data_IF_992722268407
#
_entry.id   IF_992722268407
#
_cell.length_a   1.000
_cell.length_b   1.000
_cell.length_c   1.000
_cell.angle_alpha   90.00
_cell.angle_beta   90.00
_cell.angle_gamma   90.00
#
_symmetry.space_group_name_H-M   'P 1'
#
loop_
_entity.id
_entity.type
_entity.pdbx_description
1 polymer ?
#
# COMPACT_ATOMS: atom_id res chain seq x y z
N UNK A 1 12.50 -69.68 -6.73
CA UNK A 1 13.58 -68.67 -6.01
C UNK A 1 13.47 -67.59 -7.37
N UNK A 2 12.72 -66.63 -7.27
CA UNK A 2 13.04 -65.45 -7.98
C UNK A 2 12.95 -64.06 -7.50
N UNK A 3 13.56 -63.02 -7.86
CA UNK A 3 13.65 -61.58 -6.91
C UNK A 3 12.67 -60.94 -7.41
N UNK A 4 12.10 -60.44 -6.44
CA UNK A 4 11.40 -59.07 -6.36
C UNK A 4 12.27 -58.12 -6.31
N UNK A 5 12.12 -57.06 -7.28
CA UNK A 5 12.81 -55.99 -7.40
C UNK A 5 12.23 -54.81 -5.88
N UNK A 6 13.17 -54.43 -5.31
CA UNK A 6 13.04 -53.78 -4.16
C UNK A 6 12.78 -52.03 -4.98
N UNK A 7 11.49 -51.70 -5.12
CA UNK A 7 11.43 -50.61 -5.55
C UNK A 7 11.89 -49.51 -4.71
N UNK A 8 12.72 -48.11 -5.22
CA UNK A 8 13.27 -47.46 -4.76
C UNK A 8 11.76 -45.94 -3.98
N UNK A 9 12.04 -45.74 -2.58
CA UNK A 9 11.71 -44.62 -1.78
C UNK A 9 12.48 -43.91 -0.94
N UNK A 10 12.93 -43.02 -1.81
CA UNK A 10 13.75 -41.23 -1.67
C UNK A 10 12.49 -40.85 -1.11
N UNK A 11 12.61 -41.16 -0.11
CA UNK A 11 11.63 -39.93 0.69
C UNK A 11 12.08 -38.71 1.21
N UNK A 12 12.98 -37.83 0.29
CA UNK A 12 12.80 -36.37 0.92
C UNK A 12 11.39 -36.04 1.22
N UNK A 13 11.94 -35.51 2.21
CA UNK A 13 10.71 -34.99 3.44
C UNK A 13 11.07 -33.21 3.51
N UNK A 14 10.53 -32.52 2.65
CA UNK A 14 10.48 -31.03 2.52
C UNK A 14 10.34 -30.26 3.12
N UNK A 15 11.36 -29.82 4.18
CA UNK A 15 11.33 -28.25 3.58
C UNK A 15 10.06 -27.51 4.19
N UNK A 16 10.42 -27.66 5.20
CA UNK A 16 9.88 -25.89 5.76
C UNK A 16 8.64 -24.97 5.05
N UNK A 17 7.60 -25.20 6.22
CA UNK A 17 6.54 -24.51 6.15
C UNK A 17 6.73 -22.92 6.37
N UNK A 18 7.03 -22.19 4.67
CA UNK A 18 6.94 -20.94 4.54
C UNK A 18 6.05 -20.03 5.15
N UNK A 19 6.28 -19.49 6.30
CA UNK A 19 5.68 -18.42 7.09
C UNK A 19 5.25 -17.44 6.02
N UNK A 20 4.30 -17.14 5.30
CA UNK A 20 4.02 -16.25 4.56
C UNK A 20 4.13 -15.02 5.08
N UNK A 21 5.16 -14.38 4.78
CA UNK A 21 5.09 -12.66 4.86
C UNK A 21 3.87 -12.46 5.45
N UNK A 22 3.42 -11.97 6.01
CA UNK A 22 2.06 -10.95 6.82
C UNK A 22 2.79 -9.77 5.96
N UNK A 23 2.57 -9.17 4.74
CA UNK A 23 2.90 -8.20 4.36
C UNK A 23 2.32 -6.75 5.53
N UNK A 24 2.45 -6.70 6.28
CA UNK A 24 2.27 -5.98 7.08
C UNK A 24 2.64 -4.64 6.47
N UNK A 25 1.20 -4.03 5.81
CA UNK A 25 1.27 -2.51 4.65
C UNK A 25 1.06 -1.78 5.84
N UNK A 26 1.88 -1.13 6.47
CA UNK A 26 1.66 -0.66 7.78
C UNK A 26 0.88 1.16 6.82
N UNK A 27 -0.89 0.82 7.67
CA UNK A 27 -1.80 1.54 7.05
C UNK A 27 -1.45 2.98 7.58
N UNK A 28 -1.32 4.06 6.53
CA UNK A 28 -1.20 5.67 6.84
C UNK A 28 -2.04 6.41 7.09
N UNK A 29 -2.26 7.37 8.58
CA UNK A 29 -2.89 7.59 8.52
C UNK A 29 -3.37 8.98 8.08
N UNK A 30 -4.27 9.64 7.49
CA UNK A 30 -4.68 10.69 6.50
C UNK A 30 -5.27 11.70 7.15
N UNK A 31 -5.48 13.13 6.87
CA UNK A 31 -6.08 13.94 7.62
C UNK A 31 -6.53 14.89 5.90
N UNK A 32 -7.41 15.34 6.20
CA UNK A 32 -8.12 16.61 5.42
C UNK A 32 -7.76 18.58 5.83
N UNK A 33 -7.25 18.93 5.25
CA UNK A 33 -7.28 20.10 5.99
C UNK A 33 -8.56 20.88 5.81
N UNK A 34 -9.18 21.51 6.93
CA UNK A 34 -10.50 22.18 6.57
C UNK A 34 -10.20 23.87 6.05
N UNK A 35 -8.54 24.39 5.92
CA UNK A 35 -8.73 25.00 5.42
C UNK A 35 -7.99 24.81 3.63
N UNK A 36 -8.56 26.11 3.27
CA UNK A 36 -8.37 25.90 1.49
C UNK A 36 -7.10 26.21 1.50
N UNK A 37 -5.82 25.92 0.68
CA UNK A 37 -4.57 26.28 -0.30
C UNK A 37 -5.47 27.80 -0.79
N UNK A 38 -3.83 28.49 -0.72
CA UNK A 38 -4.40 30.28 -1.87
C UNK A 38 -4.79 29.32 -3.11
N UNK A 39 -5.18 28.39 -4.16
CA UNK A 39 -6.06 28.02 -5.06
C UNK A 39 -7.37 27.75 -4.89
N UNK A 40 -8.04 27.85 -3.39
CA UNK A 40 -8.78 27.54 -2.72
C UNK A 40 -9.32 25.99 -2.93
N UNK A 41 -8.60 25.41 -2.85
CA UNK A 41 -8.41 22.92 -3.02
C UNK A 41 -8.23 22.86 -1.18
N UNK A 42 -9.22 22.28 -0.93
CA UNK A 42 -8.61 21.67 0.43
C UNK A 42 -7.65 20.24 -0.04
N UNK A 43 -6.73 19.97 0.79
CA UNK A 43 -5.38 19.36 0.70
C UNK A 43 -5.55 18.25 1.83
N UNK A 44 -5.37 17.10 1.07
CA UNK A 44 -4.84 15.85 1.96
C UNK A 44 -3.61 15.60 2.41
N UNK A 45 -3.57 15.43 3.57
CA UNK A 45 -2.17 14.95 4.24
C UNK A 45 -2.15 13.72 5.17
N UNK A 46 -0.71 13.14 5.06
CA UNK A 46 -0.71 11.99 5.99
C UNK A 46 -0.22 12.82 7.59
N UNK A 47 -0.26 11.84 8.15
CA UNK A 47 -0.05 12.10 9.66
C UNK A 47 1.38 12.90 9.78
N UNK A 48 2.57 12.33 9.12
CA UNK A 48 4.17 12.72 8.99
C UNK A 48 4.69 13.82 7.71
N UNK A 49 3.70 14.12 7.53
CA UNK A 49 3.82 15.41 6.01
C UNK A 49 4.43 16.94 6.67
N UNK A 50 5.27 17.60 6.59
CA UNK A 50 6.14 18.74 7.11
C UNK A 50 5.46 19.67 7.23
N UNK A 51 4.20 20.29 5.81
CA UNK A 51 3.00 20.67 5.53
C UNK A 51 1.47 20.30 6.08
N UNK A 52 1.64 19.23 7.15
CA UNK A 52 0.28 18.93 7.62
C UNK A 52 0.01 20.44 8.87
N UNK A 53 -1.60 20.93 8.24
CA UNK A 53 -1.85 21.90 9.15
C UNK A 53 -2.29 21.52 10.37
N UNK A 54 -2.59 22.80 11.32
CA UNK A 54 -2.72 22.25 12.88
C UNK A 54 -4.12 21.16 12.83
N UNK A 55 -3.76 20.86 14.26
CA UNK A 55 -4.67 19.61 15.17
C UNK A 55 -5.85 20.59 15.10
N UNK A 56 -6.57 21.53 14.84
CA UNK A 56 -7.77 22.27 14.94
C UNK A 56 -8.46 22.87 13.51
N UNK A 57 -7.23 22.67 12.21
CA UNK A 57 -7.93 22.92 10.98
C UNK A 57 -7.24 21.66 9.99
N UNK A 58 -7.80 20.99 10.61
CA UNK A 58 -7.74 19.26 9.79
C UNK A 58 -8.66 18.60 10.28
N UNK A 59 -9.53 17.58 9.19
CA UNK A 59 -10.38 16.40 9.58
C UNK A 59 -10.00 15.09 9.50
N UNK A 60 -9.80 14.20 10.32
CA UNK A 60 -9.56 12.95 10.14
C UNK A 60 -10.63 12.35 8.99
N UNK A 61 -9.44 11.79 8.40
CA UNK A 61 -10.26 10.76 7.33
C UNK A 61 -9.94 9.33 7.95
N UNK A 62 -9.25 8.29 8.04
CA UNK A 62 -8.59 7.69 8.56
C UNK A 62 -7.47 6.77 7.84
N UNK A 63 -7.15 5.18 8.43
CA UNK A 63 -6.17 4.57 8.06
C UNK A 63 -6.32 4.24 6.58
N UNK A 64 -5.16 4.52 5.41
CA UNK A 64 -5.78 4.18 4.22
C UNK A 64 -4.16 3.51 4.05
N UNK A 65 -4.25 2.65 3.09
CA UNK A 65 -3.13 2.46 2.13
C UNK A 65 -2.14 3.25 1.48
N UNK A 66 -2.80 4.20 0.37
CA UNK A 66 -2.36 5.25 -0.64
C UNK A 66 -3.20 6.52 -0.20
N UNK A 67 -2.87 7.12 -0.87
CA UNK A 67 -2.78 8.59 -0.46
C UNK A 67 -4.24 8.85 -1.73
N UNK A 68 -4.37 8.41 -2.62
CA UNK A 68 -5.30 7.93 -3.89
C UNK A 68 -6.54 7.34 -3.31
N UNK A 69 -6.63 6.53 -2.23
CA UNK A 69 -7.50 5.92 -1.86
C UNK A 69 -8.41 7.14 -0.68
N UNK A 70 -7.49 7.91 0.16
CA UNK A 70 -7.74 8.90 0.92
C UNK A 70 -8.57 10.05 0.09
N UNK A 71 -7.73 9.97 -1.09
CA UNK A 71 -8.62 11.22 -1.50
C UNK A 71 -9.77 10.83 -2.17
N UNK A 72 -10.59 9.84 -2.08
CA UNK A 72 -11.44 9.06 -3.44
C UNK A 72 -12.76 9.46 -1.83
N UNK A 73 -12.38 9.11 -0.64
CA UNK A 73 -13.09 9.20 0.66
C UNK A 73 -13.02 10.95 0.76
N UNK A 74 -12.05 11.75 0.84
CA UNK A 74 -12.44 13.24 0.56
C UNK A 74 -12.81 13.69 -0.05
N UNK A 75 -13.30 13.08 -1.51
CA UNK A 75 -13.82 13.74 -2.58
C UNK A 75 -15.44 13.55 -2.57
N UNK A 76 -16.00 12.59 -1.80
CA UNK A 76 -17.39 12.37 -1.16
C UNK A 76 -17.49 13.15 -0.55
N UNK A 77 -17.25 13.65 0.39
CA UNK A 77 -17.06 14.85 1.58
C UNK A 77 -17.17 16.42 0.83
N UNK A 78 -16.00 16.83 0.71
CA UNK A 78 -15.50 17.81 -0.64
C UNK A 78 -14.90 17.53 -1.68
N UNK A 79 -15.95 18.07 -2.96
CA UNK A 79 -15.67 17.58 -4.08
C UNK A 79 -14.54 18.58 -4.63
N UNK A 80 -14.11 19.85 -3.68
CA UNK A 80 -12.62 20.29 -4.01
C UNK A 80 -11.63 19.98 -3.30
N UNK A 81 -11.60 18.91 -3.01
CA UNK A 81 -10.21 17.80 -2.14
C UNK A 81 -9.11 17.74 -3.40
N UNK A 82 -8.22 17.89 -2.71
CA UNK A 82 -6.96 17.83 -3.29
C UNK A 82 -5.52 16.69 -2.88
N UNK A 83 -4.41 15.79 -3.74
CA UNK A 83 -3.70 15.25 -2.95
C UNK A 83 -2.53 16.23 -2.65
N UNK A 84 -2.07 16.40 -1.68
CA UNK A 84 -0.85 17.15 -1.02
C UNK A 84 0.31 16.39 -2.37
N UNK A 85 1.30 16.98 -2.77
CA UNK A 85 2.10 16.36 -3.85
C UNK A 85 3.01 15.39 -2.83
N UNK A 86 3.63 16.13 -2.03
CA UNK A 86 4.52 15.36 -0.95
C UNK A 86 3.73 13.88 -0.01
N UNK A 87 2.24 13.87 0.13
CA UNK A 87 2.14 12.46 0.62
C UNK A 87 1.56 11.48 -0.61
N UNK A 88 1.08 12.01 -2.06
CA UNK A 88 -0.14 11.16 -2.75
C UNK A 88 1.53 10.56 -3.60
N UNK A 89 2.80 11.27 -3.91
CA UNK A 89 3.63 10.66 -4.42
C UNK A 89 4.47 9.28 -4.27
N UNK A 90 3.71 8.66 -2.48
CA UNK A 90 4.28 7.22 -2.76
C UNK A 90 3.74 6.31 -3.40
N UNK A 91 4.17 6.03 -4.56
CA UNK A 91 3.61 4.50 -5.37
C UNK A 91 4.24 3.51 -4.64
N UNK A 92 3.02 3.00 -4.24
CA UNK A 92 3.31 1.62 -4.24
C UNK A 92 4.41 0.98 -5.40
N UNK A 93 5.46 0.90 -5.49
CA UNK A 93 6.33 0.14 -5.65
C UNK A 93 6.02 -1.23 -6.08
N UNK A 94 5.13 -1.67 -7.25
CA UNK A 94 4.45 -3.26 -7.47
C UNK A 94 6.04 -3.62 -7.67
N UNK A 95 6.76 -4.44 -6.62
CA UNK A 95 7.78 -5.03 -7.00
C UNK A 95 7.60 -6.39 -7.37
N UNK A 96 6.42 -6.35 -9.06
CA UNK A 96 6.38 -7.68 -9.68
C UNK A 96 6.20 -6.67 -11.00
N UNK A 97 7.37 -6.60 -11.12
CA UNK A 97 7.67 -6.53 -13.31
C UNK A 97 9.19 -7.38 -13.52
N UNK A 98 9.38 -8.42 -12.86
CA UNK A 98 10.75 -9.16 -13.61
C UNK A 98 10.05 -10.03 -15.01
N UNK A 99 10.31 -8.81 -15.92
CA UNK A 99 10.07 -9.44 -17.21
C UNK A 99 10.00 -10.74 -17.82
N UNK A 100 8.57 -10.72 -18.80
CA UNK A 100 9.03 -12.04 -20.06
C UNK A 100 9.86 -11.07 -20.79
N UNK A 101 11.06 -12.43 -20.66
CA UNK A 101 11.99 -12.26 -21.97
C UNK A 101 11.61 -13.73 -22.83
N UNK A 102 11.15 -13.47 -23.86
CA UNK A 102 11.14 -14.37 -24.98
C UNK A 102 12.57 -15.04 -25.28
N UNK A 103 12.78 -16.26 -25.66
CA UNK A 103 13.64 -16.83 -27.44
C UNK A 103 13.07 -18.21 -27.12
N UNK A 104 11.89 -18.18 -28.00
CA UNK A 104 12.06 -18.44 -29.61
C UNK A 104 12.91 -19.77 -29.80
#
# INVERSE_FOLDING_TARGET
MEKIPYIGYVTRVFSIVFLTKLKISFMKFFYLSSKANDLGHFEIHEKECPQIPDAIDRDYLGPFNNGREALRKALLMNPGSVCCEHCCQTNFEALFSQSKKNQS
#
